data_IF_637580023873
#
_entry.id   IF_637580023873
#
_cell.length_a   1.000
_cell.length_b   1.000
_cell.length_c   1.000
_cell.angle_alpha   90.00
_cell.angle_beta   90.00
_cell.angle_gamma   90.00
#
_symmetry.space_group_name_H-M   'P 1'
#
loop_
_entity.id
_entity.type
_entity.pdbx_description
1 polymer ?
#
# COMPACT_ATOMS: atom_id res chain seq x y z
N UNK A 1 -8.83 18.14 -9.34
CA UNK A 1 -8.50 16.57 -9.33
C UNK A 1 -7.73 16.25 -7.71
N UNK A 2 -7.77 14.78 -7.13
CA UNK A 2 -7.29 14.91 -5.96
C UNK A 2 -6.01 15.50 -5.76
N UNK A 3 -5.46 15.20 -7.11
CA UNK A 3 -3.94 14.94 -7.01
C UNK A 3 -3.81 16.29 -7.61
N UNK A 4 -4.45 17.31 -7.95
CA UNK A 4 -3.98 18.99 -8.18
C UNK A 4 -2.98 19.52 -7.80
N UNK A 5 -2.59 19.50 -6.48
CA UNK A 5 -2.15 20.10 -5.45
C UNK A 5 -0.54 19.34 -4.91
N UNK A 6 -0.58 18.01 -5.73
CA UNK A 6 0.25 17.38 -5.52
C UNK A 6 2.09 17.79 -5.98
N UNK A 7 2.80 18.15 -5.37
CA UNK A 7 4.40 18.14 -6.11
C UNK A 7 5.09 17.03 -6.06
N UNK A 8 5.81 16.78 -7.23
CA UNK A 8 6.76 15.71 -7.17
C UNK A 8 8.10 16.43 -7.24
N UNK A 9 9.06 16.42 -6.53
CA UNK A 9 10.33 17.14 -6.86
C UNK A 9 11.40 15.79 -6.53
N UNK A 10 11.55 15.86 -7.77
CA UNK A 10 12.59 14.73 -8.80
C UNK A 10 13.82 14.66 -8.70
N UNK A 11 15.08 14.17 -8.44
CA UNK A 11 16.44 14.46 -8.93
C UNK A 11 16.54 14.65 -10.46
N UNK A 12 17.89 15.73 -10.57
CA UNK A 12 18.50 16.73 -12.31
C UNK A 12 19.10 15.87 -12.78
N UNK A 13 18.81 15.14 -13.99
CA UNK A 13 19.98 14.17 -14.61
C UNK A 13 20.32 12.87 -14.43
N UNK A 14 19.25 12.56 -14.12
CA UNK A 14 19.84 11.04 -13.51
C UNK A 14 20.13 10.80 -12.11
N UNK A 15 20.38 11.90 -11.26
CA UNK A 15 20.87 12.32 -9.91
C UNK A 15 19.57 11.57 -8.97
N UNK A 16 19.75 11.39 -7.60
CA UNK A 16 18.89 11.36 -7.05
C UNK A 16 19.26 13.00 -5.77
N UNK A 17 17.54 13.25 -5.22
CA UNK A 17 17.61 13.73 -4.42
C UNK A 17 18.12 13.66 -2.65
N UNK A 18 18.90 13.87 -1.91
CA UNK A 18 19.56 14.09 -0.86
C UNK A 18 18.13 14.56 0.42
N UNK A 19 17.10 13.77 0.71
CA UNK A 19 16.09 14.70 1.69
C UNK A 19 16.39 14.74 2.95
N UNK A 20 17.76 14.53 3.61
CA UNK A 20 17.72 14.53 4.96
C UNK A 20 18.20 16.00 5.36
N UNK A 21 18.24 16.68 4.83
CA UNK A 21 17.97 18.17 5.39
C UNK A 21 16.48 18.82 5.09
N UNK A 22 15.24 18.15 4.62
CA UNK A 22 14.16 18.38 4.27
C UNK A 22 13.38 17.56 5.53
N UNK A 23 13.83 16.39 6.00
CA UNK A 23 13.16 15.83 7.10
C UNK A 23 13.23 16.63 8.26
N UNK A 24 11.78 16.25 8.77
CA UNK A 24 11.12 16.54 10.11
C UNK A 24 11.97 15.82 11.39
N UNK A 25 12.33 15.16 11.30
CA UNK A 25 13.45 13.61 12.25
C UNK A 25 13.99 12.94 11.27
N UNK A 26 15.33 13.89 10.96
CA UNK A 26 16.14 12.77 10.10
C UNK A 26 16.59 11.79 10.49
N UNK A 27 16.89 11.68 12.21
CA UNK A 27 17.37 10.53 12.80
C UNK A 27 16.56 9.01 12.76
N UNK A 28 15.18 9.87 13.01
CA UNK A 28 14.34 8.31 12.95
C UNK A 28 13.92 7.94 11.81
N UNK A 29 14.47 8.61 10.88
CA UNK A 29 14.30 8.48 9.08
C UNK A 29 15.01 6.78 9.05
N UNK A 30 13.98 5.64 9.19
CA UNK A 30 14.64 4.88 8.41
C UNK A 30 14.00 4.30 7.26
N UNK A 31 15.19 4.71 6.58
CA UNK A 31 15.04 4.83 4.92
C UNK A 31 16.67 5.04 3.94
N UNK A 32 16.66 5.10 2.80
CA UNK A 32 17.85 5.79 2.45
C UNK A 32 17.51 7.16 1.64
N UNK A 33 18.62 8.20 2.30
CA UNK A 33 17.95 9.46 2.34
C UNK A 33 18.29 9.93 0.78
N UNK A 34 19.14 9.63 0.01
CA UNK A 34 19.56 9.81 -1.14
C UNK A 34 18.09 8.73 -2.41
N UNK A 35 16.83 9.54 -2.82
CA UNK A 35 16.25 8.93 -3.57
C UNK A 35 15.63 9.79 -4.87
N UNK A 36 15.22 8.65 -5.62
CA UNK A 36 14.63 9.33 -7.17
C UNK A 36 13.60 10.06 -6.91
N UNK A 37 12.55 10.46 -6.17
CA UNK A 37 11.34 11.10 -6.18
C UNK A 37 10.75 11.89 -4.82
N UNK A 38 10.21 12.80 -4.37
CA UNK A 38 9.77 13.10 -3.03
C UNK A 38 8.19 14.01 -3.54
N UNK A 39 7.23 12.91 -3.23
CA UNK A 39 5.78 12.91 -3.28
C UNK A 39 5.43 13.88 -2.19
N UNK A 40 4.95 15.13 -2.54
CA UNK A 40 3.91 16.02 -1.15
C UNK A 40 2.44 16.20 -1.65
N UNK A 41 1.52 15.73 -0.81
CA UNK A 41 0.58 15.38 -0.94
C UNK A 41 -0.47 16.83 -0.31
N UNK A 42 0.90 17.53 0.64
CA UNK A 42 -0.23 18.44 1.40
C UNK A 42 -1.13 18.45 1.92
N UNK A 43 -2.40 18.47 2.01
CA UNK A 43 -3.65 18.56 2.56
C UNK A 43 -4.45 17.47 2.35
N UNK A 44 -4.44 16.67 0.95
CA UNK A 44 -5.02 15.37 0.49
C UNK A 44 -5.95 14.61 1.41
N UNK A 45 -4.41 14.41 2.25
CA UNK A 45 -4.89 13.32 3.18
C UNK A 45 -5.32 13.58 4.65
N UNK A 46 -5.45 14.80 5.05
CA UNK A 46 -5.94 14.85 6.30
C UNK A 46 -6.83 14.71 6.58
N UNK A 47 -7.55 14.83 5.65
CA UNK A 47 -9.20 13.86 5.79
C UNK A 47 -9.50 12.55 5.92
N UNK A 48 -8.32 11.70 5.63
CA UNK A 48 -8.42 10.39 6.15
C UNK A 48 -7.77 9.57 7.15
N UNK A 49 -7.49 10.28 8.26
CA UNK A 49 -7.41 10.50 9.73
C UNK A 49 -8.16 10.11 10.47
N UNK A 50 -8.35 9.09 11.07
CA UNK A 50 -9.67 9.02 12.19
C UNK A 50 -10.41 7.42 11.29
N UNK A 51 -11.82 7.79 11.91
CA UNK A 51 -13.25 7.37 11.22
C UNK A 51 -13.40 7.70 10.28
N UNK A 52 -14.12 7.05 9.30
CA UNK A 52 -14.83 7.14 7.78
C UNK A 52 -16.19 7.58 8.24
N UNK A 53 -16.01 8.97 7.64
CA UNK A 53 -17.32 9.82 7.86
C UNK A 53 -17.99 9.88 6.81
N UNK A 54 -17.90 9.51 5.52
CA UNK A 54 -18.23 9.80 4.35
C UNK A 54 -17.78 10.41 3.45
N UNK A 55 -16.66 11.49 3.93
CA UNK A 55 -15.52 12.19 3.25
C UNK A 55 -15.30 11.87 1.69
N UNK A 56 -15.44 10.55 1.23
CA UNK A 56 -15.05 10.19 0.21
C UNK A 56 -16.20 9.60 -0.66
N UNK A 57 -17.36 9.55 -0.28
CA UNK A 57 -18.89 8.87 -0.88
C UNK A 57 -19.49 7.98 0.28
N UNK A 58 -20.20 7.12 -0.06
CA UNK A 58 -20.63 6.05 0.40
C UNK A 58 -20.23 4.60 0.48
N UNK A 59 -20.36 4.29 1.64
CA UNK A 59 -19.90 2.74 2.04
C UNK A 59 -20.46 1.82 1.52
N UNK A 60 -21.26 1.33 0.38
CA UNK A 60 -22.52 1.09 0.37
C UNK A 60 -22.13 -0.75 0.07
N UNK A 61 -22.34 -1.78 0.89
CA UNK A 61 -22.43 -2.87 0.81
C UNK A 61 -22.57 -3.67 -0.68
N UNK A 62 -23.88 -3.49 -0.69
CA UNK A 62 -24.60 -3.80 -2.54
C UNK A 62 -23.97 -3.45 -3.22
N UNK A 63 -23.22 -2.10 -3.39
CA UNK A 63 -22.72 -1.61 -4.76
C UNK A 63 -21.36 -1.82 -4.43
N UNK A 64 -20.73 -2.46 -3.54
CA UNK A 64 -18.90 -2.72 -3.40
C UNK A 64 -18.46 -3.71 -4.95
N UNK A 65 -19.09 -4.81 -5.23
CA UNK A 65 -18.92 -5.85 -6.13
C UNK A 65 -19.34 -4.65 -7.65
N UNK A 66 -20.22 -4.18 -8.01
CA UNK A 66 -20.32 -3.12 -9.02
C UNK A 66 -19.13 -2.12 -9.19
N UNK A 67 -18.37 -1.85 -8.02
CA UNK A 67 -17.49 -1.09 -7.86
C UNK A 67 -15.96 -1.67 -8.05
N UNK A 68 -16.20 -3.18 -8.41
CA UNK A 68 -14.79 -4.06 -8.38
C UNK A 68 -14.25 -3.61 -7.13
N UNK A 69 -14.75 -3.64 -6.27
CA UNK A 69 -14.25 -3.85 -4.71
C UNK A 69 -14.81 -5.17 -4.06
N UNK A 70 -13.89 -6.22 -3.63
CA UNK A 70 -14.65 -7.05 -3.18
C UNK A 70 -13.89 -7.55 -1.56
N UNK A 71 -14.75 -8.27 -0.81
CA UNK A 71 -14.53 -8.18 0.92
C UNK A 71 -14.65 -9.69 1.08
N UNK A 72 -13.63 -10.32 1.68
CA UNK A 72 -14.32 -11.82 1.96
C UNK A 72 -15.24 -11.31 3.35
N UNK A 73 -15.06 -10.63 4.42
CA UNK A 73 -15.28 -10.58 5.51
C UNK A 73 -17.04 -10.30 5.45
N UNK A 74 -17.16 -9.93 4.33
CA UNK A 74 -19.05 -9.57 4.01
C UNK A 74 -19.37 -11.04 3.37
N UNK A 75 -18.49 -11.60 3.15
CA UNK A 75 -19.18 -13.34 2.51
C UNK A 75 -18.70 -14.55 2.82
N UNK A 76 -17.94 -14.46 4.16
CA UNK A 76 -17.49 -15.47 4.84
C UNK A 76 -17.21 -15.35 6.90
N UNK A 77 -17.21 -16.26 7.34
CA UNK A 77 -17.29 -16.03 8.69
C UNK A 77 -15.55 -16.44 9.05
N UNK A 78 -15.13 -17.14 8.59
CA UNK A 78 -13.45 -17.19 8.44
C UNK A 78 -12.86 -15.74 7.94
N UNK A 79 -13.70 -15.18 7.13
CA UNK A 79 -12.87 -13.88 6.95
C UNK A 79 -12.79 -13.10 8.22
N UNK A 80 -13.99 -13.17 8.46
CA UNK A 80 -14.67 -11.82 9.54
C UNK A 80 -13.57 -12.49 10.80
N UNK A 81 -13.37 -14.21 10.94
CA UNK A 81 -12.59 -14.45 12.22
C UNK A 81 -11.45 -13.83 12.16
N UNK A 82 -10.65 -13.92 10.96
CA UNK A 82 -9.13 -13.76 10.72
C UNK A 82 -9.19 -12.08 10.83
N UNK A 83 -9.89 -11.40 10.29
CA UNK A 83 -9.77 -9.88 10.94
C UNK A 83 -10.03 -9.73 12.10
N UNK A 84 -11.01 -10.41 12.93
CA UNK A 84 -11.15 -9.78 14.53
C UNK A 84 -9.61 -10.35 15.16
N UNK A 85 -8.78 -10.92 15.05
CA UNK A 85 -7.54 -11.77 15.30
C UNK A 85 -6.90 -10.31 14.80
N UNK A 86 -6.31 -9.83 13.56
CA UNK A 86 -5.97 -8.99 12.90
C UNK A 86 -6.10 -7.53 14.04
N UNK A 87 -7.11 -8.05 14.60
CA UNK A 87 -7.60 -6.43 15.10
C UNK A 87 -7.18 -6.54 16.84
N UNK A 88 -7.24 -7.65 17.34
CA UNK A 88 -7.01 -7.81 18.41
C UNK A 88 -5.17 -7.40 18.91
N UNK A 89 -4.40 -7.97 17.88
CA UNK A 89 -3.00 -7.47 17.91
C UNK A 89 -2.61 -6.35 17.28
N UNK A 90 -3.29 -5.72 16.23
CA UNK A 90 -3.32 -4.25 16.14
C UNK A 90 -3.20 -3.15 17.13
N UNK A 91 -4.34 -3.20 17.83
CA UNK A 91 -4.50 -3.05 19.20
C UNK A 91 -3.50 -3.34 20.33
N UNK A 92 -3.24 -4.23 20.63
CA UNK A 92 -2.05 -4.54 21.02
C UNK A 92 -0.59 -3.44 20.93
N UNK A 93 -0.49 -3.45 19.96
CA UNK A 93 0.48 -2.30 19.35
C UNK A 93 0.56 -0.76 19.29
N UNK A 94 -1.08 -0.83 18.92
CA UNK A 94 -1.00 0.82 19.54
C UNK A 94 -0.72 0.70 20.66
N UNK A 95 -1.30 0.48 21.59
CA UNK A 95 -0.94 0.50 23.10
C UNK A 95 -0.17 0.35 23.67
N UNK A 96 0.97 -0.62 22.84
CA UNK A 96 2.85 0.11 23.27
C UNK A 96 3.52 -0.36 22.41
N UNK A 97 4.46 0.37 21.94
CA UNK A 97 5.33 0.88 21.09
C UNK A 97 6.38 -0.52 21.32
N UNK A 98 6.90 -1.05 22.00
CA UNK A 98 7.57 -2.07 22.58
C UNK A 98 7.28 -3.22 21.53
N UNK A 99 6.04 -3.24 21.44
CA UNK A 99 5.78 -4.58 20.61
C UNK A 99 6.00 -4.21 19.08
N UNK A 100 6.46 -2.80 18.47
CA UNK A 100 6.15 -2.72 17.23
C UNK A 100 8.26 -3.09 16.93
N UNK A 101 8.89 -3.56 17.95
CA UNK A 101 10.16 -4.55 17.70
C UNK A 101 10.02 -5.93 18.07
N UNK A 102 8.66 -6.79 18.40
CA UNK A 102 9.17 -7.52 18.90
C UNK A 102 8.86 -8.85 17.58
N UNK A 103 9.77 -9.90 17.81
CA UNK A 103 9.99 -10.53 16.43
C UNK A 103 8.74 -11.73 16.74
N UNK A 104 8.06 -12.04 18.20
CA UNK A 104 7.31 -12.77 17.96
C UNK A 104 6.04 -12.60 17.51
N UNK A 105 5.68 -11.11 17.99
CA UNK A 105 4.51 -10.53 17.05
C UNK A 105 4.52 -10.54 15.80
N UNK A 106 6.14 -9.73 14.97
CA UNK A 106 6.20 -9.66 13.96
C UNK A 106 6.09 -11.13 13.10
N UNK A 107 6.14 -12.30 13.43
CA UNK A 107 6.09 -13.86 13.43
C UNK A 107 4.22 -14.20 13.35
N UNK A 108 3.40 -14.19 14.47
CA UNK A 108 2.12 -13.41 14.19
C UNK A 108 1.62 -12.63 13.58
N UNK A 109 1.95 -11.84 12.92
CA UNK A 109 1.25 -10.74 11.88
C UNK A 109 1.70 -11.46 10.48
N UNK A 110 2.84 -12.45 10.41
CA UNK A 110 3.18 -13.18 9.06
C UNK A 110 2.45 -14.22 8.51
N UNK A 111 1.69 -15.13 9.63
CA UNK A 111 1.14 -16.27 9.69
C UNK A 111 -0.11 -15.76 9.65
N UNK A 112 -0.94 -14.52 10.23
CA UNK A 112 -2.07 -14.07 9.54
C UNK A 112 -2.24 -13.64 8.51
N UNK A 113 -0.79 -13.35 7.95
CA UNK A 113 -0.83 -12.70 6.54
C UNK A 113 -1.17 -14.09 5.18
N UNK A 114 -0.15 -14.98 6.16
CA UNK A 114 0.11 -16.37 4.97
C UNK A 114 -1.59 -16.63 5.47
N UNK A 115 -2.32 -16.85 6.09
CA UNK A 115 -3.73 -17.25 5.96
C UNK A 115 -4.87 -16.29 5.35
N UNK A 116 -4.66 -15.00 5.29
CA UNK A 116 -5.88 -14.34 4.74
C UNK A 116 -4.83 -14.57 2.97
N UNK A 117 -3.65 -14.59 2.64
CA UNK A 117 -3.67 -14.45 1.40
C UNK A 117 -4.11 -15.95 0.76
N UNK A 118 -4.33 -17.01 1.06
CA UNK A 118 -4.78 -18.42 1.54
C UNK A 118 -6.38 -18.20 1.15
N UNK A 119 -7.03 -17.49 1.77
CA UNK A 119 -8.44 -17.45 2.18
C UNK A 119 -8.51 -16.65 0.56
N UNK A 120 -7.72 -15.66 0.24
CA UNK A 120 -8.32 -14.91 -0.83
C UNK A 120 -7.58 -15.86 -2.29
N UNK A 121 -6.90 -16.51 -2.04
CA UNK A 121 -6.33 -17.47 -3.23
C UNK A 121 -7.37 -18.57 -3.44
N UNK A 122 -8.28 -18.87 -2.55
CA UNK A 122 -9.30 -20.03 -2.01
C UNK A 122 -10.67 -19.21 -3.09
N UNK A 123 -10.92 -18.34 -2.82
CA UNK A 123 -11.80 -17.52 -3.19
C UNK A 123 -12.15 -16.48 -4.80
N UNK A 124 -10.70 -16.52 -5.28
CA UNK A 124 -10.74 -16.15 -6.10
C UNK A 124 -11.73 -15.75 -7.41
N UNK A 125 -12.16 -17.35 -7.67
CA UNK A 125 -11.99 -17.82 -8.81
C UNK A 125 -13.60 -17.37 -9.09
N UNK A 126 -14.64 -17.25 -7.98
CA UNK A 126 -15.89 -16.89 -7.28
C UNK A 126 -15.81 -15.51 -8.32
N UNK A 127 -15.20 -14.14 -7.57
CA UNK A 127 -14.99 -13.12 -7.75
C UNK A 127 -14.06 -12.87 -9.49
N UNK A 128 -13.79 -13.90 -9.99
CA UNK A 128 -12.97 -13.85 -11.26
C UNK A 128 -12.01 -12.56 -11.13
N UNK A 129 -11.44 -12.76 -10.59
CA UNK A 129 -10.07 -11.93 -10.13
C UNK A 129 -8.85 -13.13 -10.97
N UNK A 130 -7.84 -12.06 -11.78
CA UNK A 130 -7.29 -12.96 -12.57
C UNK A 130 -5.74 -12.11 -12.37
N UNK A 131 -5.22 -11.78 -11.49
CA UNK A 131 -4.26 -11.18 -11.08
C UNK A 131 -2.86 -11.61 -10.95
N UNK A 132 -2.53 -12.82 -10.89
CA UNK A 132 -1.71 -13.81 -10.39
C UNK A 132 -0.39 -13.90 -11.26
N UNK A 133 -0.80 -13.60 -12.83
CA UNK A 133 0.16 -13.51 -13.97
C UNK A 133 0.45 -11.94 -13.76
N UNK A 134 0.59 -11.45 -13.48
CA UNK A 134 0.27 -9.90 -14.05
C UNK A 134 1.83 -9.42 -13.42
N UNK A 135 2.59 -8.29 -13.93
CA UNK A 135 3.67 -7.97 -13.10
C UNK A 135 3.77 -7.03 -12.16
N UNK A 136 4.33 -7.46 -10.88
CA UNK A 136 3.81 -7.23 -9.68
C UNK A 136 5.29 -6.11 -8.85
N UNK A 137 4.04 -5.56 -8.36
CA UNK A 137 4.91 -4.38 -7.92
C UNK A 137 5.05 -4.21 -6.14
N UNK A 138 5.94 -4.84 -5.86
CA UNK A 138 6.54 -4.68 -4.57
C UNK A 138 7.19 -3.82 -3.89
N UNK A 139 6.45 -2.97 -2.98
CA UNK A 139 6.63 -1.50 -2.13
C UNK A 139 7.29 -2.19 -1.00
N UNK A 140 8.99 -2.10 -0.91
CA UNK A 140 9.72 -2.68 -0.29
C UNK A 140 9.24 -2.52 1.25
N UNK A 141 9.77 -3.54 1.99
CA UNK A 141 10.33 -4.00 3.34
C UNK A 141 8.59 -5.52 3.52
N UNK A 142 7.59 -4.62 4.28
CA UNK A 142 5.91 -5.72 4.11
C UNK A 142 5.97 -6.09 2.82
N UNK A 143 5.36 -5.32 2.07
CA UNK A 143 5.31 -5.39 0.10
C UNK A 143 6.04 -6.46 -0.65
N UNK A 144 6.88 -7.03 0.17
CA UNK A 144 7.90 -8.02 -0.77
C UNK A 144 7.11 -9.45 -0.04
N UNK A 145 7.25 -9.43 1.10
CA UNK A 145 6.70 -10.64 2.14
C UNK A 145 5.32 -10.84 0.95
N UNK A 146 4.43 -10.14 1.61
CA UNK A 146 3.12 -9.88 0.96
C UNK A 146 2.46 -9.98 -0.71
N UNK A 147 3.65 -9.90 -1.43
CA UNK A 147 3.48 -10.28 -2.75
C UNK A 147 4.00 -11.32 -2.58
N UNK A 148 4.91 -11.49 -2.22
CA UNK A 148 4.92 -13.12 -2.86
C UNK A 148 3.67 -14.28 -2.21
N UNK A 149 3.34 -14.02 -0.94
CA UNK A 149 2.05 -14.51 -0.15
C UNK A 149 1.23 -14.63 -1.35
N UNK A 150 0.76 -13.09 -1.54
CA UNK A 150 -0.76 -13.20 -2.71
C UNK A 150 -0.53 -13.70 -4.06
N UNK A 151 0.89 -14.36 -4.23
CA UNK A 151 0.86 -15.09 -5.39
C UNK A 151 1.36 -16.51 -5.07
N UNK A 152 0.91 -16.68 -4.15
CA UNK A 152 1.10 -18.31 -3.41
C UNK A 152 2.64 -18.75 -3.78
N UNK A 153 3.32 -17.93 -3.43
CA UNK A 153 4.84 -18.23 -3.27
C UNK A 153 5.53 -18.40 -1.72
N UNK A 154 6.66 -18.77 -1.50
CA UNK A 154 7.29 -18.77 -0.66
C UNK A 154 8.03 -17.29 0.09
N UNK A 155 8.00 -17.04 1.19
CA UNK A 155 8.81 -15.43 1.55
C UNK A 155 9.83 -15.21 0.99
N UNK A 156 10.51 -16.38 0.43
CA UNK A 156 12.08 -16.30 0.20
C UNK A 156 12.03 -16.44 -1.37
N UNK A 157 11.36 -16.63 -1.90
CA UNK A 157 10.64 -17.29 -3.61
C UNK A 157 11.26 -15.77 -4.28
N UNK A 158 12.33 -15.65 -5.24
CA UNK A 158 12.69 -14.74 -6.50
C UNK A 158 11.50 -15.17 -7.55
N UNK A 159 11.17 -13.68 -7.72
CA UNK A 159 10.36 -13.50 -8.80
C UNK A 159 10.48 -13.21 -10.01
N UNK A 160 10.60 -13.61 -11.12
CA UNK A 160 10.73 -12.92 -12.52
C UNK A 160 10.66 -11.54 -13.07
N UNK A 161 9.22 -10.86 -12.71
CA UNK A 161 8.81 -9.99 -13.04
C UNK A 161 8.48 -8.84 -11.60
N UNK A 162 8.80 -9.42 -10.73
CA UNK A 162 8.72 -8.68 -9.75
C UNK A 162 9.69 -7.22 -9.83
N UNK A 163 8.83 -5.80 -9.62
CA UNK A 163 9.30 -4.63 -9.80
C UNK A 163 9.44 -4.14 -8.32
N UNK A 164 10.51 -3.93 -7.92
CA UNK A 164 11.14 -3.26 -6.23
C UNK A 164 10.82 -1.73 -6.63
N UNK A 165 10.68 -1.46 -5.43
CA UNK A 165 10.33 -0.19 -5.23
C UNK A 165 10.05 0.33 -3.54
N UNK A 166 10.78 1.25 -3.57
CA UNK A 166 11.27 1.51 -2.26
C UNK A 166 10.45 3.09 -1.65
N UNK A 167 9.15 3.11 -0.81
CA UNK A 167 8.10 4.37 -1.04
C UNK A 167 8.56 4.33 1.13
N UNK A 168 8.64 5.44 1.33
CA UNK A 168 8.48 5.92 2.84
C UNK A 168 7.97 7.27 2.78
N UNK A 169 7.19 7.32 3.60
CA UNK A 169 6.05 8.14 4.67
C UNK A 169 7.28 8.92 5.52
N UNK A 170 7.02 10.29 4.92
CA UNK A 170 8.08 10.51 5.92
C UNK A 170 7.05 12.34 6.25
N UNK A 171 7.84 12.90 7.15
CA UNK A 171 7.22 14.43 7.27
C UNK A 171 8.49 15.21 7.33
N UNK A 172 8.30 16.87 6.83
CA UNK A 172 9.38 17.61 6.48
C UNK A 172 9.00 18.88 7.19
N UNK A 173 10.11 19.54 7.54
CA UNK A 173 10.57 20.59 8.78
C UNK A 173 9.78 21.66 8.37
N UNK A 174 9.21 22.16 7.19
CA UNK A 174 8.81 23.39 7.05
C UNK A 174 7.34 23.28 6.58
N UNK A 175 6.79 21.73 6.60
CA UNK A 175 4.96 21.76 6.51
C UNK A 175 4.59 20.98 7.74
N UNK A 176 3.01 21.08 7.80
CA UNK A 176 2.19 21.09 9.21
C UNK A 176 2.40 19.03 9.00
N UNK A 177 2.49 18.86 9.92
CA UNK A 177 2.90 17.42 10.35
C UNK A 177 1.39 16.59 9.56
N UNK A 178 0.15 17.31 9.93
CA UNK A 178 -1.11 16.85 8.96
C UNK A 178 -0.53 16.33 7.59
N UNK A 179 0.17 16.95 6.80
CA UNK A 179 0.27 16.97 5.55
C UNK A 179 1.05 15.58 5.29
N UNK A 180 1.11 14.91 4.49
CA UNK A 180 2.22 13.93 4.14
C UNK A 180 2.83 13.45 3.27
N UNK A 181 3.77 13.32 3.21
CA UNK A 181 4.89 13.13 1.88
C UNK A 181 5.69 11.71 1.93
N UNK A 182 5.93 11.38 0.53
CA UNK A 182 6.49 10.02 0.29
C UNK A 182 7.49 9.95 -0.55
N UNK A 183 8.78 9.43 0.42
CA UNK A 183 10.25 9.67 -0.62
C UNK A 183 9.44 8.01 -1.65
N UNK A 184 10.42 8.13 -2.75
CA UNK A 184 10.29 6.85 -3.60
C UNK A 184 11.55 6.88 -4.29
N UNK A 185 12.21 5.58 -3.96
CA UNK A 185 13.43 5.03 -4.63
C UNK A 185 13.30 3.59 -5.61
N UNK A 186 13.03 4.01 -6.75
CA UNK A 186 13.83 2.47 -7.66
C UNK A 186 14.74 1.87 -7.65
N UNK A 187 14.21 0.54 -7.39
CA UNK A 187 15.84 -0.56 -7.28
C UNK A 187 16.37 -0.50 -8.90
N UNK A 188 15.30 -0.80 -9.84
CA UNK A 188 15.33 -0.69 -11.35
C UNK A 188 14.69 -0.12 -12.20
N UNK A 189 14.90 1.44 -12.53
CA UNK A 189 14.38 2.28 -13.13
C UNK A 189 13.98 1.98 -14.33
N UNK A 190 14.84 0.65 -15.40
CA UNK A 190 14.66 0.55 -16.30
C UNK A 190 13.63 -0.83 -16.24
N UNK A 191 13.20 -1.30 -15.09
CA UNK A 191 11.76 -2.59 -15.09
C UNK A 191 10.70 -1.76 -15.32
N UNK A 192 10.49 -0.21 -14.66
CA UNK A 192 9.48 0.47 -14.94
C UNK A 192 8.69 0.40 -16.10
N UNK A 193 9.10 0.49 -17.38
CA UNK A 193 8.65 0.59 -18.32
C UNK A 193 8.10 -1.13 -18.99
N UNK A 194 8.21 -1.97 -18.19
CA UNK A 194 7.21 -3.31 -18.43
C UNK A 194 5.98 -3.47 -18.38
N UNK A 195 5.45 -2.15 -16.92
CA UNK A 195 4.30 -1.61 -16.60
C UNK A 195 3.44 -0.68 -17.42
N UNK A 196 3.75 0.01 -18.42
CA UNK A 196 3.42 1.29 -18.92
C UNK A 196 1.97 0.64 -20.23
N UNK A 197 1.14 0.89 -19.82
CA UNK A 197 0.06 1.01 -20.51
C UNK A 197 -0.60 -0.78 -20.20
N UNK A 198 -0.14 -1.69 -19.06
CA UNK A 198 -0.33 -2.79 -18.58
C UNK A 198 -0.61 -2.90 -17.50
N UNK A 199 -1.85 -4.12 -16.98
CA UNK A 199 -2.37 -4.34 -15.75
C UNK A 199 -1.28 -4.83 -15.07
N UNK A 200 -1.32 -4.35 -13.66
CA UNK A 200 -0.17 -4.73 -12.48
C UNK A 200 -1.32 -5.34 -11.13
N UNK A 201 -0.24 -5.55 -10.62
CA UNK A 201 -1.19 -6.40 -9.21
C UNK A 201 0.17 -5.35 -8.22
N UNK A 202 -0.70 -4.75 -6.95
CA UNK A 202 -0.45 -4.12 -5.82
C UNK A 202 -0.94 -4.82 -4.71
N UNK A 203 0.32 -5.89 -4.00
CA UNK A 203 -0.18 -6.42 -2.96
C UNK A 203 0.74 -5.81 -1.41
N UNK A 204 -0.14 -5.61 -1.07
CA UNK A 204 0.04 -5.13 0.69
C UNK A 204 -0.50 -5.80 2.13
N UNK A 205 -0.31 -5.79 3.02
CA UNK A 205 -0.94 -6.31 4.65
C UNK A 205 -2.32 -5.41 4.28
N UNK A 206 -2.10 -3.80 4.27
CA UNK A 206 -3.28 -3.12 4.34
C UNK A 206 -2.92 -2.84 3.08
N UNK A 207 -3.69 -2.60 1.84
CA UNK A 207 -3.89 -1.36 0.96
C UNK A 207 -5.19 -1.70 0.68
N UNK A 208 -5.91 -0.76 0.21
CA UNK A 208 -5.40 0.76 0.68
C UNK A 208 -5.78 0.98 2.41
N UNK A 209 -4.43 1.47 3.37
CA UNK A 209 -5.30 2.26 4.29
C UNK A 209 -5.31 3.90 3.98
N UNK A 210 -4.40 4.73 3.35
CA UNK A 210 -4.47 5.95 2.83
C UNK A 210 -4.26 5.78 1.25
N UNK A 211 -3.21 5.01 1.33
CA UNK A 211 -3.12 4.83 -0.16
C UNK A 211 -2.15 5.50 -0.64
N UNK A 212 -1.64 6.11 0.35
CA UNK A 212 -0.35 7.36 -0.73
C UNK A 212 0.73 6.60 -0.91
N UNK A 213 1.42 5.04 -0.24
CA UNK A 213 2.42 4.86 -1.10
C UNK A 213 2.72 4.56 -2.62
N UNK A 214 1.07 3.48 -2.85
CA UNK A 214 0.79 3.09 -4.11
C UNK A 214 0.58 4.84 -5.36
N UNK A 215 -0.14 5.70 -4.13
CA UNK A 215 -0.03 6.74 -4.72
C UNK A 215 0.83 7.36 -5.56
N UNK A 216 1.67 7.42 -4.46
CA UNK A 216 3.10 8.19 -4.68
C UNK A 216 3.82 7.03 -5.86
N UNK A 217 4.12 5.93 -5.67
CA UNK A 217 4.61 5.12 -6.86
C UNK A 217 4.01 5.51 -8.02
N UNK A 218 2.75 5.91 -8.30
CA UNK A 218 1.78 5.89 -9.87
C UNK A 218 2.35 7.37 -10.14
N UNK A 219 2.46 8.36 -9.31
CA UNK A 219 2.45 9.74 -9.73
C UNK A 219 4.06 10.30 -10.15
N UNK A 220 4.91 8.96 -9.39
CA UNK A 220 6.52 9.52 -9.99
C UNK A 220 6.63 8.59 -11.04
N UNK A 221 6.41 7.54 -11.50
CA UNK A 221 6.10 6.56 -12.33
C UNK A 221 5.18 7.16 -13.90
N UNK A 222 4.52 8.49 -13.42
CA UNK A 222 3.91 9.10 -14.33
C UNK A 222 4.74 10.32 -14.74
N UNK A 223 5.90 10.63 -13.58
CA UNK A 223 6.92 11.74 -14.26
C UNK A 223 8.02 11.19 -15.18
N UNK A 224 7.99 9.93 -15.42
CA UNK A 224 8.43 9.10 -16.50
C UNK A 224 7.81 8.84 -17.61
N UNK A 225 6.74 9.42 -17.92
CA UNK A 225 5.69 8.70 -18.74
C UNK A 225 5.68 7.46 -18.99
N UNK A 226 5.52 6.77 -17.88
CA UNK A 226 4.84 5.20 -17.37
C UNK A 226 3.56 5.56 -16.60
N UNK A 227 2.60 4.67 -17.30
CA UNK A 227 1.46 4.80 -16.94
C UNK A 227 0.33 3.57 -17.43
N UNK A 228 0.37 2.45 -15.38
CA UNK A 228 -0.58 1.54 -15.79
C UNK A 228 -2.17 1.72 -16.28
N UNK A 229 -2.62 0.48 -17.29
CA UNK A 229 -3.69 0.61 -17.09
C UNK A 229 -4.71 0.22 -16.56
N UNK A 230 -4.91 -0.89 -15.35
CA UNK A 230 -5.08 -0.71 -14.70
C UNK A 230 -4.62 -1.48 -13.41
N UNK A 231 -5.02 -1.60 -12.27
CA UNK A 231 -4.03 -2.15 -10.83
C UNK A 231 -4.98 -3.11 -9.72
N UNK A 232 -4.44 -3.89 -10.00
CA UNK A 232 -5.34 -4.92 -8.57
C UNK A 232 -4.35 -4.56 -7.37
N UNK A 233 -5.50 -4.14 -6.49
CA UNK A 233 -5.19 -4.15 -5.10
C UNK A 233 -5.27 -5.29 -4.24
N UNK A 234 -4.35 -6.60 -3.75
CA UNK A 234 -4.91 -7.43 -3.29
C UNK A 234 -4.09 -7.36 -1.92
N UNK A 235 -4.98 -7.68 -0.65
CA UNK A 235 -4.70 -6.82 0.76
C UNK A 235 -5.28 -7.61 2.52
N UNK A 236 -4.78 -7.66 3.38
CA UNK A 236 -5.32 -8.30 3.91
C UNK A 236 -6.50 -7.36 4.86
N UNK A 237 -5.58 -6.30 4.87
CA UNK A 237 -6.66 -5.55 5.46
C UNK A 237 -7.30 -3.80 4.27
N UNK A 238 -8.19 -3.13 4.27
CA UNK A 238 -8.12 -1.78 3.81
C UNK A 238 -8.99 -0.90 4.47
N UNK A 239 -8.96 0.13 4.04
CA UNK A 239 -10.21 1.22 4.69
C UNK A 239 -10.65 1.58 4.20
N UNK A 240 -12.30 1.97 4.54
CA UNK A 240 -12.99 2.48 3.68
C UNK A 240 -12.91 3.44 2.59
N UNK A 241 -12.27 5.05 4.06
CA UNK A 241 -11.26 5.83 3.16
C UNK A 241 -10.53 5.59 2.08
N UNK A 242 -9.44 5.01 2.50
CA UNK A 242 -8.16 4.61 1.64
C UNK A 242 -9.11 4.23 0.26
N UNK A 243 -10.04 2.95 0.41
CA UNK A 243 -10.59 2.43 -1.38
C UNK A 243 -11.34 3.63 -1.82
N UNK A 244 -12.07 4.43 -1.35
CA UNK A 244 -12.85 4.95 -2.57
C UNK A 244 -12.38 6.72 -2.97
N UNK A 245 -10.74 7.10 -1.69
CA UNK A 245 -10.16 8.19 -2.40
C UNK A 245 -9.00 7.47 -3.21
N UNK A 246 -8.75 6.15 -3.17
CA UNK A 246 -8.13 5.47 -4.33
C UNK A 246 -8.70 5.03 -5.84
N UNK A 247 -9.76 4.84 -5.62
CA UNK A 247 -10.28 4.44 -6.33
C UNK A 247 -10.74 5.53 -7.27
N UNK A 248 -11.10 7.06 -7.13
CA UNK A 248 -11.66 7.87 -7.15
C UNK A 248 -10.35 8.85 -8.14
N UNK A 249 -9.31 8.77 -7.56
CA UNK A 249 -8.11 9.23 -7.83
C UNK A 249 -7.39 8.59 -8.83
N UNK A 250 -7.23 7.16 -9.31
CA UNK A 250 -6.95 6.46 -10.25
C UNK A 250 -7.86 6.31 -11.24
N UNK A 251 -8.99 6.28 -11.05
CA UNK A 251 -10.32 7.11 -12.30
C UNK A 251 -9.68 8.47 -12.98
N UNK A 252 -9.56 8.93 -11.81
CA UNK A 252 -9.05 10.56 -12.56
C UNK A 252 -7.96 10.77 -13.59
N UNK A 253 -6.78 10.19 -12.93
CA UNK A 253 -5.82 9.95 -13.91
C UNK A 253 -5.77 9.02 -14.63
N UNK A 254 -6.93 8.10 -15.42
CA UNK A 254 -7.47 7.42 -16.46
C UNK A 254 -6.80 5.78 -16.30
N UNK A 255 -6.89 4.89 -14.85
CA UNK A 255 -6.26 3.91 -14.32
C UNK A 255 -7.48 3.26 -13.28
N UNK A 256 -7.75 2.35 -14.22
CA UNK A 256 -9.07 1.44 -13.79
C UNK A 256 -7.84 0.64 -12.23
N UNK A 257 -9.28 0.70 -11.26
CA UNK A 257 -8.82 -0.33 -9.91
C UNK A 257 -9.82 -1.41 -9.22
N UNK A 258 -9.15 -2.60 -9.10
CA UNK A 258 -10.06 -3.53 -8.17
C UNK A 258 -9.13 -3.39 -6.85
N UNK A 259 -10.23 -3.76 -5.96
CA UNK A 259 -10.01 -4.15 -4.61
C UNK A 259 -9.91 -5.22 -4.24
N UNK A 260 -9.10 -6.69 -3.87
CA UNK A 260 -9.48 -7.45 -3.39
C UNK A 260 -9.14 -8.09 -1.56
N UNK A 261 -9.66 -7.88 -0.98
CA UNK A 261 -9.32 -7.78 0.89
C UNK A 261 -9.90 -8.84 1.57
N UNK A 262 -9.22 -9.49 2.56
CA UNK A 262 -9.63 -10.12 3.65
C UNK A 262 -11.10 -9.70 4.35
N UNK A 263 -10.46 -8.18 4.54
CA UNK A 263 -11.73 -7.51 5.29
C UNK A 263 -11.54 -6.08 5.36
N UNK A 264 -11.96 -5.08 6.19
CA UNK A 264 -11.98 -3.77 6.69
C UNK A 264 -11.78 -3.15 7.93
N UNK A 265 -10.62 -2.76 7.67
CA UNK A 265 -10.17 -1.59 9.37
C UNK A 265 -11.01 -0.98 9.44
N UNK A 266 -11.88 -0.72 10.47
CA UNK A 266 -12.84 0.87 11.07
C UNK A 266 -12.01 1.74 11.09
N UNK A 267 -10.83 1.89 11.42
CA UNK A 267 -9.59 3.12 11.39
C UNK A 267 -8.83 2.60 11.28
N UNK A 268 -8.22 3.88 11.08
CA UNK A 268 -6.41 3.76 10.69
C UNK A 268 -5.71 3.75 11.97
N UNK A 269 -5.85 2.45 12.07
CA UNK A 269 -4.22 2.16 12.95
C UNK A 269 -3.04 2.14 12.27
N UNK A 270 -2.14 3.38 12.98
CA UNK A 270 -1.06 3.21 12.33
C UNK A 270 0.11 2.15 11.81
N UNK A 271 0.26 1.34 10.64
CA UNK A 271 0.54 0.36 9.88
C UNK A 271 1.98 -0.23 11.01
N UNK A 272 1.94 -1.21 11.48
CA UNK A 272 2.54 -2.29 11.78
C UNK A 272 2.90 -3.05 10.65
N UNK A 273 3.97 -2.90 9.94
CA UNK A 273 4.84 -3.80 9.83
C UNK A 273 6.01 -3.30 9.06
N UNK A 274 7.19 -3.23 10.05
CA UNK A 274 8.50 -2.72 9.98
C UNK A 274 9.59 -3.76 9.96
N UNK A 275 9.00 -4.81 10.31
CA UNK A 275 10.02 -5.86 10.42
C UNK A 275 9.73 -7.54 9.26
N UNK A 276 9.79 -7.25 7.94
CA UNK A 276 10.06 -8.31 7.19
C UNK A 276 11.16 -8.57 6.10
N UNK A 277 12.78 -7.80 6.79
CA UNK A 277 13.80 -8.61 6.05
C UNK A 277 14.55 -9.56 7.42
N UNK A 278 15.19 -10.85 7.24
CA UNK A 278 16.34 -10.95 8.62
C UNK A 278 17.31 -10.04 8.14
N UNK A 279 17.98 -10.16 9.62
CA UNK A 279 19.15 -9.19 9.84
C UNK A 279 20.17 -10.73 9.23
N UNK A 280 20.82 -10.19 8.23
CA UNK A 280 21.55 -10.90 7.76
C UNK A 280 21.23 -12.29 7.19
#
# INVERSE_FOLDING_TARGET
>A
MIFDKVVIQSGKDGHKIDVEPLLLDPDNFFGDHNVDHLVKFKDTYTKIIGKYHGQFGKWNLKELEKNKIFVLENYYDNAKYLMDKINVIAQKIVFNSVFYHDTGIANEYFLLAKEGYELLNKHEKQFKIEDRNLPAISLERAGLVTTRLALGKSKNAKLKNEIRVVTKRTHLKDEPTTNLSVTVLWRNKEQLKQINNKEILISDFVNPASGASAAAFILATKKLGIKPSKIFHRSISLTQAGVLLMKKALMEMGINSVFYSVGVASELAGHILRHFLPKD
#
